data_IF_780783849385
#
_entry.id   IF_780783849385
#
_cell.length_a   1.000
_cell.length_b   1.000
_cell.length_c   1.000
_cell.angle_alpha   90.00
_cell.angle_beta   90.00
_cell.angle_gamma   90.00
#
_symmetry.space_group_name_H-M   'P 1'
#
loop_
_entity.id
_entity.type
_entity.pdbx_description
1 polymer ?
#
# COMPACT_ATOMS: atom_id res chain seq x y z
N UNK A 1 35.25 -23.16 -44.05
CA UNK A 1 34.06 -21.78 -44.56
C UNK A 1 33.11 -22.65 -44.29
N UNK A 2 31.80 -22.09 -43.28
CA UNK A 2 31.63 -21.04 -42.39
C UNK A 2 30.44 -21.37 -41.61
N UNK A 3 30.63 -21.58 -40.25
CA UNK A 3 29.97 -20.87 -38.89
C UNK A 3 28.26 -21.49 -39.16
N UNK A 4 28.24 -22.67 -38.83
CA UNK A 4 26.95 -23.04 -37.45
C UNK A 4 27.14 -22.07 -36.43
N UNK A 5 26.68 -20.90 -35.93
CA UNK A 5 25.69 -20.50 -34.24
C UNK A 5 25.09 -19.21 -34.78
N UNK A 6 23.81 -19.71 -34.68
CA UNK A 6 22.78 -18.29 -34.25
C UNK A 6 21.90 -19.20 -33.21
N UNK A 7 22.07 -19.48 -31.86
CA UNK A 7 20.80 -19.16 -31.13
C UNK A 7 19.81 -18.69 -31.05
N UNK A 8 18.58 -19.49 -31.28
CA UNK A 8 17.39 -19.61 -31.14
C UNK A 8 17.23 -19.01 -29.67
N UNK A 9 17.56 -17.81 -28.81
CA UNK A 9 16.96 -17.18 -27.93
C UNK A 9 15.95 -16.00 -28.23
N UNK A 10 15.05 -16.60 -28.40
CA UNK A 10 13.73 -15.77 -28.48
C UNK A 10 12.87 -15.73 -27.54
N UNK A 11 12.86 -16.22 -26.63
CA UNK A 11 11.88 -16.78 -25.32
C UNK A 11 12.41 -16.02 -23.88
N UNK A 12 13.02 -14.45 -24.20
CA UNK A 12 13.31 -13.81 -22.69
C UNK A 12 12.81 -12.50 -23.31
N UNK A 13 12.23 -11.99 -24.15
CA UNK A 13 11.41 -10.57 -23.89
C UNK A 13 9.83 -10.68 -23.95
N UNK A 14 9.40 -11.50 -23.63
CA UNK A 14 8.17 -11.69 -23.26
C UNK A 14 7.56 -11.73 -21.82
N UNK A 15 6.97 -10.48 -20.82
CA UNK A 15 6.32 -9.97 -20.24
C UNK A 15 6.56 -9.05 -19.15
N UNK A 16 7.14 -8.27 -19.47
CA UNK A 16 7.22 -6.65 -18.42
C UNK A 16 6.08 -6.22 -18.70
N UNK A 17 5.72 -5.92 -19.85
CA UNK A 17 3.82 -5.84 -20.45
C UNK A 17 2.85 -6.82 -19.57
N UNK A 18 3.20 -8.01 -19.24
CA UNK A 18 2.16 -9.03 -18.79
C UNK A 18 1.87 -8.83 -16.93
N UNK A 19 3.49 -8.17 -16.35
CA UNK A 19 2.97 -8.66 -15.11
C UNK A 19 1.93 -7.80 -14.62
N UNK A 20 1.94 -6.27 -15.11
CA UNK A 20 0.83 -5.10 -14.61
C UNK A 20 -0.14 -5.40 -15.09
N UNK A 21 -0.63 -5.90 -15.71
CA UNK A 21 -1.74 -6.52 -16.56
C UNK A 21 -2.44 -7.82 -15.51
N UNK A 22 -1.68 -8.77 -15.05
CA UNK A 22 -1.57 -9.58 -14.30
C UNK A 22 -2.02 -9.38 -12.91
N UNK A 23 -1.51 -8.12 -12.15
CA UNK A 23 -1.16 -7.67 -11.04
C UNK A 23 -2.41 -6.98 -10.66
N UNK A 24 -3.04 -6.14 -11.88
CA UNK A 24 -3.83 -5.35 -11.73
C UNK A 24 -5.14 -6.36 -11.70
N UNK A 25 -5.22 -7.57 -12.43
CA UNK A 25 -6.41 -8.13 -12.56
C UNK A 25 -6.68 -9.16 -11.52
N UNK A 26 -5.49 -10.02 -10.82
CA UNK A 26 -5.07 -10.55 -9.73
C UNK A 26 -5.59 -10.08 -8.36
N UNK A 27 -4.87 -8.77 -8.47
CA UNK A 27 -5.20 -7.61 -7.25
C UNK A 27 -6.10 -7.53 -7.02
N UNK A 28 -6.93 -6.91 -7.74
CA UNK A 28 -8.14 -6.81 -7.99
C UNK A 28 -8.90 -7.10 -7.30
N UNK A 29 -9.26 -8.54 -7.85
CA UNK A 29 -10.09 -9.46 -8.01
C UNK A 29 -9.92 -10.49 -6.36
N UNK A 30 -8.86 -10.21 -5.63
CA UNK A 30 -8.14 -10.62 -4.55
C UNK A 30 -8.84 -9.79 -3.02
N UNK A 31 -8.38 -8.26 -4.05
CA UNK A 31 -9.20 -7.26 -2.62
C UNK A 31 -10.73 -7.17 -2.94
N UNK A 32 -11.07 -7.14 -3.88
CA UNK A 32 -12.41 -7.35 -4.06
C UNK A 32 -13.34 -7.94 -3.26
N UNK A 33 -12.72 -9.27 -3.06
CA UNK A 33 -13.23 -10.72 -2.39
C UNK A 33 -13.31 -10.29 -0.52
N UNK A 34 -11.98 -9.76 -0.40
CA UNK A 34 -11.44 -8.81 1.11
C UNK A 34 -12.92 -8.08 1.01
N UNK A 35 -13.14 -6.97 0.40
CA UNK A 35 -14.08 -5.54 1.00
C UNK A 35 -15.12 -6.28 0.88
N UNK A 36 -15.88 -7.00 -0.04
CA UNK A 36 -16.99 -7.85 -0.12
C UNK A 36 -17.29 -9.28 0.59
N UNK A 37 -16.41 -9.16 1.79
CA UNK A 37 -16.36 -10.01 3.00
C UNK A 37 -17.21 -9.66 4.20
N UNK A 38 -17.94 -10.24 4.91
CA UNK A 38 -18.81 -10.29 5.74
C UNK A 38 -17.76 -9.42 7.21
N UNK A 39 -16.41 -9.47 7.06
CA UNK A 39 -15.27 -8.69 7.65
C UNK A 39 -15.48 -7.45 7.53
N UNK A 40 -15.74 -6.35 6.63
CA UNK A 40 -16.26 -5.56 6.33
C UNK A 40 -17.74 -4.83 6.77
N UNK A 41 -18.47 -5.55 7.45
CA UNK A 41 -19.51 -5.19 8.17
C UNK A 41 -19.67 -4.65 9.19
N UNK A 42 -18.03 -4.93 9.99
CA UNK A 42 -17.59 -4.45 11.36
C UNK A 42 -16.55 -4.61 11.59
N UNK A 43 -16.20 -3.23 10.15
CA UNK A 43 -14.34 -3.27 10.41
C UNK A 43 -13.85 -2.54 11.43
N UNK A 44 -14.41 -1.60 12.59
CA UNK A 44 -13.82 -1.17 13.85
C UNK A 44 -13.53 -2.60 14.83
N UNK A 45 -14.10 -3.84 14.71
CA UNK A 45 -13.31 -5.23 15.75
C UNK A 45 -12.90 -5.88 14.44
N UNK A 46 -12.85 -5.90 13.17
CA UNK A 46 -11.65 -6.70 12.16
C UNK A 46 -10.94 -6.08 11.62
N UNK A 47 -10.13 -4.82 12.03
CA UNK A 47 -9.33 -4.07 11.24
C UNK A 47 -7.90 -5.17 10.76
N UNK A 48 -8.16 -5.70 11.83
CA UNK A 48 -6.60 -5.82 11.91
C UNK A 48 -6.75 -7.61 11.10
N UNK A 49 -7.95 -8.19 11.19
CA UNK A 49 -7.87 -9.17 9.68
C UNK A 49 -7.89 -8.84 8.67
N UNK A 50 -8.72 -7.66 8.67
CA UNK A 50 -8.74 -6.69 7.18
C UNK A 50 -7.99 -6.55 6.74
N UNK A 51 -6.61 -6.19 7.44
CA UNK A 51 -5.13 -5.60 7.25
C UNK A 51 -4.36 -6.90 6.94
N UNK A 52 -4.78 -7.66 7.35
CA UNK A 52 -3.84 -9.18 7.52
C UNK A 52 -4.21 -9.82 5.64
N UNK A 53 -5.64 -10.10 5.73
CA UNK A 53 -5.74 -10.28 4.19
C UNK A 53 -5.43 -9.61 3.13
N UNK A 54 -5.60 -8.23 3.15
CA UNK A 54 -5.06 -7.13 2.79
C UNK A 54 -3.48 -7.12 2.17
N UNK A 55 -2.87 -7.59 3.05
CA UNK A 55 -1.60 -7.33 3.22
C UNK A 55 -0.93 -8.91 2.57
N UNK A 56 -2.08 -10.11 2.73
CA UNK A 56 -1.31 -11.61 2.22
C UNK A 56 -1.68 -11.02 0.35
N UNK A 57 -2.68 -10.36 0.56
CA UNK A 57 -3.67 -10.51 -0.94
C UNK A 57 -2.37 -9.86 -2.02
N UNK A 58 -2.07 -8.87 -1.61
CA UNK A 58 -0.48 -8.29 -2.08
C UNK A 58 0.70 -8.67 -2.45
N UNK A 59 1.08 -9.57 -1.56
CA UNK A 59 1.68 -10.43 -1.26
C UNK A 59 2.03 -11.72 -2.34
N UNK A 60 0.88 -12.18 -2.17
CA UNK A 60 0.43 -13.73 -3.31
C UNK A 60 0.19 -13.12 -4.31
N UNK A 61 -0.31 -11.73 -4.60
CA UNK A 61 -0.40 -11.38 -5.89
C UNK A 61 1.15 -11.05 -6.75
N UNK A 62 1.98 -10.11 -5.82
CA UNK A 62 3.10 -10.07 -6.44
C UNK A 62 3.93 -11.29 -6.73
N UNK A 63 3.84 -12.36 -5.54
CA UNK A 63 4.83 -13.18 -5.97
C UNK A 63 4.12 -14.24 -7.56
N UNK A 64 2.53 -14.25 -7.24
CA UNK A 64 1.51 -14.73 -8.80
C UNK A 64 2.05 -14.16 -10.14
N UNK A 65 2.74 -12.94 -10.40
CA UNK A 65 2.69 -12.00 -11.19
C UNK A 65 4.08 -11.98 -11.25
N UNK A 66 5.04 -12.44 -10.34
CA UNK A 66 6.34 -12.36 -10.55
C UNK A 66 7.04 -10.93 -10.94
N UNK A 67 6.33 -10.00 -9.89
CA UNK A 67 6.24 -8.48 -9.70
C UNK A 67 7.68 -8.16 -9.16
N UNK A 68 8.72 -7.50 -9.35
CA UNK A 68 10.02 -7.31 -8.84
C UNK A 68 9.80 -6.77 -7.59
N UNK A 69 9.19 -5.87 -7.14
CA UNK A 69 8.97 -5.47 -5.89
C UNK A 69 7.84 -5.99 -4.53
N UNK A 70 8.21 -7.82 -5.08
CA UNK A 70 7.86 -9.05 -4.02
C UNK A 70 8.89 -8.83 -2.80
N UNK A 71 9.86 -8.11 -2.49
CA UNK A 71 10.86 -7.87 -1.09
C UNK A 71 9.98 -7.25 -0.22
N UNK A 72 9.28 -5.60 -0.76
CA UNK A 72 8.64 -4.87 -0.47
C UNK A 72 7.20 -5.45 0.39
N UNK A 73 6.30 -6.19 -0.48
CA UNK A 73 5.27 -6.51 -0.61
C UNK A 73 5.10 -8.06 0.55
N UNK A 74 6.56 -8.75 0.86
CA UNK A 74 6.73 -9.42 2.18
C UNK A 74 7.18 -8.47 3.16
N UNK A 75 7.63 -7.63 3.14
CA UNK A 75 8.43 -6.45 4.37
C UNK A 75 6.41 -5.93 4.97
N UNK A 76 5.82 -5.65 4.28
CA UNK A 76 4.61 -5.27 4.47
C UNK A 76 3.94 -6.34 5.08
N UNK A 77 3.68 -7.52 4.57
CA UNK A 77 3.10 -8.85 5.22
C UNK A 77 3.36 -9.12 6.34
N UNK A 78 4.63 -9.43 6.63
CA UNK A 78 5.54 -9.41 8.34
C UNK A 78 5.20 -8.39 8.89
N UNK A 79 4.73 -6.40 8.82
CA UNK A 79 5.32 -6.05 9.60
C UNK A 79 3.74 -5.84 9.90
N UNK A 80 2.46 -6.11 8.64
CA UNK A 80 0.99 -5.83 9.42
C UNK A 80 0.69 -7.38 10.31
N UNK A 81 1.33 -8.48 10.27
CA UNK A 81 0.99 -9.65 10.99
C UNK A 81 1.34 -9.83 11.65
N UNK A 82 2.51 -9.18 12.16
CA UNK A 82 3.28 -9.23 13.49
C UNK A 82 2.32 -8.12 14.16
N UNK A 83 2.43 -7.19 13.88
CA UNK A 83 1.18 -5.80 14.54
C UNK A 83 0.19 -6.04 14.90
N UNK A 84 -0.82 -7.10 14.10
CA UNK A 84 -2.14 -7.60 14.39
C UNK A 84 -1.88 -8.59 15.52
N UNK A 85 -0.96 -9.26 15.56
CA UNK A 85 -0.83 -11.15 16.17
C UNK A 85 -0.37 -10.68 17.58
N UNK A 86 -1.64 -10.66 18.06
CA UNK A 86 -1.94 -10.29 19.91
C UNK A 86 -0.62 -11.17 20.54
N UNK A 87 -0.14 -10.39 21.43
CA UNK A 87 1.08 -10.70 22.39
C UNK A 87 2.53 -10.89 21.95
N UNK A 88 2.51 -10.51 20.72
CA UNK A 88 3.98 -10.55 20.00
C UNK A 88 4.42 -9.30 19.89
N UNK A 89 6.12 -9.09 20.11
CA UNK A 89 6.58 -8.02 20.64
C UNK A 89 6.32 -6.46 20.21
N UNK A 90 6.19 -6.95 18.66
CA UNK A 90 5.74 -5.56 17.82
C UNK A 90 4.35 -5.65 18.20
N UNK A 91 2.82 -6.37 18.37
CA UNK A 91 2.17 -6.22 19.13
C UNK A 91 1.71 -5.09 20.38
N UNK A 92 2.97 -5.52 21.30
CA UNK A 92 2.78 -5.05 22.29
C UNK A 92 3.17 -3.82 22.46
N UNK A 93 4.29 -3.51 21.45
CA UNK A 93 5.23 -2.37 21.41
C UNK A 93 4.05 -0.95 20.46
N UNK A 94 3.63 -1.24 19.56
CA UNK A 94 2.47 -1.21 18.81
C UNK A 94 1.93 -0.34 19.79
N UNK A 95 0.22 -1.62 20.63
CA UNK A 95 -0.27 -0.78 21.40
C UNK A 95 0.34 0.08 22.64
N UNK A 96 1.31 0.28 23.17
CA UNK A 96 1.53 0.95 23.79
C UNK A 96 1.55 2.65 23.31
N UNK A 97 2.06 2.81 21.82
CA UNK A 97 2.44 3.61 21.66
C UNK A 97 1.20 4.13 20.76
N UNK A 98 0.11 3.21 20.09
CA UNK A 98 -1.12 3.23 19.55
C UNK A 98 -1.52 4.63 19.40
N UNK A 99 -1.76 4.93 20.16
CA UNK A 99 -3.14 6.34 20.23
C UNK A 99 -2.23 7.68 19.84
N UNK A 100 -0.72 7.94 19.76
CA UNK A 100 0.17 8.79 19.90
C UNK A 100 0.30 8.33 18.40
N UNK A 101 0.55 7.44 17.53
CA UNK A 101 0.69 7.17 16.37
C UNK A 101 -0.34 7.61 15.69
N UNK A 102 -1.64 7.04 15.78
CA UNK A 102 -2.99 7.57 15.54
C UNK A 102 -2.97 8.93 15.23
N UNK A 103 -2.97 9.74 16.11
CA UNK A 103 -2.83 10.99 16.05
C UNK A 103 -1.92 11.76 14.43
N UNK A 104 -1.06 10.91 14.62
CA UNK A 104 0.27 11.48 13.55
C UNK A 104 -0.34 11.06 12.26
N UNK A 105 -0.52 9.66 11.99
CA UNK A 105 -1.62 9.46 10.76
C UNK A 105 -2.63 10.02 10.13
N UNK A 106 -3.24 10.37 11.38
CA UNK A 106 -4.04 10.86 11.06
C UNK A 106 -4.30 12.67 10.42
N UNK A 107 -2.75 12.87 10.60
CA UNK A 107 -2.42 14.84 10.29
C UNK A 107 -2.67 14.54 8.68
N UNK A 108 -4.15 15.57 8.34
CA UNK A 108 -4.23 16.07 7.00
C UNK A 108 -3.12 17.21 6.14
N UNK A 109 -2.05 17.81 7.36
CA UNK A 109 -0.62 17.85 6.35
C UNK A 109 0.00 17.41 5.68
N UNK A 110 -0.01 16.29 5.95
CA UNK A 110 0.93 15.27 5.41
C UNK A 110 0.36 14.75 4.55
N UNK A 111 -1.26 15.02 4.53
CA UNK A 111 -1.51 14.25 2.90
C UNK A 111 -1.87 15.25 1.84
N UNK A 112 -1.88 16.33 2.18
CA UNK A 112 -2.82 17.23 1.60
C UNK A 112 -1.84 17.71 0.17
N UNK A 113 -0.30 17.13 -0.26
CA UNK A 113 -0.23 17.30 -1.87
C UNK A 113 -0.64 16.45 -2.86
N UNK A 114 -1.23 14.84 -1.55
CA UNK A 114 -1.75 14.11 -2.39
C UNK A 114 -3.43 13.92 -2.60
N UNK A 115 -4.22 14.84 -1.76
CA UNK A 115 -5.17 15.05 -1.82
C UNK A 115 -5.68 16.34 -2.76
N UNK A 116 -4.70 16.96 -2.50
CA UNK A 116 -4.95 18.20 -3.42
C UNK A 116 -4.88 17.46 -5.36
N UNK A 117 -3.77 16.33 -5.69
CA UNK A 117 -3.94 15.85 -6.73
C UNK A 117 -4.86 15.33 -7.42
N UNK A 118 -6.13 14.54 -6.39
CA UNK A 118 -7.03 13.62 -6.84
C UNK A 118 -8.11 14.72 -6.49
N UNK A 119 -8.44 15.39 -6.20
CA UNK A 119 -9.35 16.31 -5.60
C UNK A 119 -9.94 16.72 -7.25
N UNK A 120 -11.29 16.62 -7.14
CA UNK A 120 -12.47 17.18 -7.87
C UNK A 120 -11.95 16.37 -9.43
N UNK A 121 -11.51 15.15 -9.88
CA UNK A 121 -11.26 14.18 -10.71
C UNK A 121 -12.21 13.45 -11.12
N UNK A 122 -13.05 13.00 -11.54
CA UNK A 122 -14.51 12.41 -11.69
C UNK A 122 -14.50 11.37 -12.56
N UNK A 123 -13.49 11.44 -13.75
CA UNK A 123 -13.20 10.18 -14.55
C UNK A 123 -12.27 9.33 -14.41
N UNK A 124 -12.46 8.17 -14.74
CA UNK A 124 -11.51 7.13 -14.37
C UNK A 124 -9.98 7.50 -14.73
N UNK A 125 -10.11 7.90 -16.05
CA UNK A 125 -8.84 8.79 -16.86
C UNK A 125 -8.18 9.81 -15.73
N UNK A 126 -9.03 10.99 -15.23
CA UNK A 126 -8.38 12.26 -14.11
C UNK A 126 -8.20 11.53 -13.22
N UNK A 127 -8.43 10.35 -12.79
CA UNK A 127 -7.88 9.85 -11.45
C UNK A 127 -7.04 9.28 -11.20
N UNK A 128 -6.80 8.48 -12.51
CA UNK A 128 -5.54 7.59 -12.92
C UNK A 128 -4.37 8.84 -12.87
N UNK A 129 -4.61 10.41 -13.63
CA UNK A 129 -3.85 10.83 -13.88
C UNK A 129 -3.75 11.71 -12.16
N UNK A 130 -4.67 11.74 -11.38
CA UNK A 130 -4.36 12.17 -9.96
C UNK A 130 -3.46 11.16 -8.96
N UNK A 131 -3.49 9.78 -9.46
CA UNK A 131 -3.03 9.32 -9.07
C UNK A 131 -1.35 8.88 -9.46
N UNK A 132 -1.38 9.43 -10.15
CA UNK A 132 0.00 9.52 -11.12
C UNK A 132 1.14 10.51 -10.29
N UNK A 133 0.02 11.82 -10.33
CA UNK A 133 0.78 12.82 -9.35
C UNK A 133 0.49 12.90 -8.29
N UNK A 134 -0.48 11.90 -7.09
CA UNK A 134 0.50 11.82 -6.17
C UNK A 134 1.15 11.13 -5.82
N UNK A 135 1.41 9.76 -6.47
CA UNK A 135 2.90 9.13 -6.34
C UNK A 135 4.40 9.84 -6.49
N UNK A 136 4.11 11.13 -7.12
CA UNK A 136 5.54 12.35 -6.47
C UNK A 136 5.62 12.53 -5.67
N UNK A 137 4.62 12.80 -4.10
CA UNK A 137 4.51 12.85 -2.80
C UNK A 137 4.78 11.86 -2.08
N UNK A 138 5.19 10.55 -2.41
CA UNK A 138 5.16 9.56 -0.86
C UNK A 138 6.10 9.72 -0.23
N UNK A 139 7.45 10.12 -1.06
CA UNK A 139 8.19 10.34 0.11
C UNK A 139 7.99 11.50 0.94
N UNK A 140 7.52 12.57 0.43
CA UNK A 140 6.89 13.81 0.89
C UNK A 140 6.24 13.43 2.20
N UNK A 141 5.62 12.51 1.91
CA UNK A 141 4.39 11.85 3.10
C UNK A 141 4.78 11.55 4.10
N UNK A 142 5.97 10.30 3.93
CA UNK A 142 6.96 9.31 4.37
C UNK A 142 7.36 10.57 5.80
N UNK A 143 8.60 11.33 4.88
CA UNK A 143 9.14 12.56 5.86
C UNK A 143 8.52 13.22 6.74
N UNK A 144 6.67 13.93 6.24
CA UNK A 144 5.99 14.36 7.31
C UNK A 144 5.67 13.69 8.26
N UNK A 145 4.99 12.28 8.17
CA UNK A 145 4.57 11.72 9.02
C UNK A 145 5.87 11.24 10.23
N UNK A 146 6.93 10.54 9.54
CA UNK A 146 8.10 10.77 10.52
C UNK A 146 8.68 11.65 11.69
N UNK A 147 8.18 12.75 10.61
CA UNK A 147 8.51 14.15 12.10
C UNK A 147 7.60 14.26 12.39
N UNK A 148 6.76 14.54 12.27
CA UNK A 148 4.85 14.53 13.15
C UNK A 148 5.34 13.36 14.15
N UNK A 149 5.49 12.22 13.86
CA UNK A 149 5.74 11.22 15.13
C UNK A 149 7.14 11.43 16.28
N UNK A 150 8.32 12.27 15.20
CA UNK A 150 9.54 12.40 16.78
C UNK A 150 9.13 13.88 17.07
N UNK A 151 8.22 14.95 17.26
CA UNK A 151 7.60 15.99 17.67
C UNK A 151 6.72 15.49 18.41
N UNK A 152 5.45 15.04 18.35
CA UNK A 152 4.62 14.61 18.96
C UNK A 152 4.86 13.41 20.32
N UNK A 153 5.42 12.31 19.47
CA UNK A 153 5.41 11.24 19.94
C UNK A 153 6.71 10.69 20.87
N UNK A 154 7.71 11.47 20.06
CA UNK A 154 8.88 11.87 20.93
C UNK A 154 9.93 11.22 20.39
N UNK A 155 11.33 11.15 20.32
CA UNK A 155 12.16 10.43 20.16
C UNK A 155 12.54 9.26 20.32
N UNK A 156 12.07 8.62 21.07
CA UNK A 156 12.55 7.15 21.42
C UNK A 156 11.41 6.35 20.67
N UNK A 157 10.20 6.40 20.26
CA UNK A 157 8.95 6.32 19.77
C UNK A 157 9.50 6.10 18.11
N UNK A 158 10.27 7.03 17.74
CA UNK A 158 9.90 7.07 15.99
C UNK A 158 10.83 5.86 15.69
N UNK A 159 11.92 5.43 15.58
CA UNK A 159 12.39 4.10 15.49
C UNK A 159 11.41 3.07 15.24
N UNK A 160 10.37 2.84 16.42
CA UNK A 160 9.25 1.87 15.84
C UNK A 160 8.31 2.18 14.71
N UNK A 161 8.15 3.73 14.51
CA UNK A 161 7.13 4.21 14.35
C UNK A 161 7.85 3.68 12.25
N UNK A 162 9.06 4.21 12.23
CA UNK A 162 9.79 3.89 11.04
C UNK A 162 9.88 2.84 10.71
N UNK A 163 9.59 1.59 11.46
CA UNK A 163 9.74 0.65 11.40
C UNK A 163 8.33 0.16 10.52
N UNK A 164 7.73 0.52 11.46
CA UNK A 164 6.55 0.36 10.53
C UNK A 164 5.63 1.06 9.22
N UNK A 165 5.95 2.74 9.22
CA UNK A 165 5.50 3.36 8.28
C UNK A 165 6.54 3.09 6.99
N UNK A 166 7.67 2.49 7.18
CA UNK A 166 9.22 2.60 5.78
C UNK A 166 8.47 1.33 5.05
N UNK A 167 7.99 0.20 5.45
CA UNK A 167 7.83 -0.74 4.44
C UNK A 167 6.58 -0.11 3.43
N UNK A 168 5.88 0.58 4.04
CA UNK A 168 4.29 0.39 3.70
C UNK A 168 5.14 1.91 2.50
N UNK A 169 5.68 2.79 2.92
CA UNK A 169 6.04 3.65 2.00
C UNK A 169 6.81 3.27 1.01
N UNK A 170 8.21 2.28 0.93
CA UNK A 170 8.50 1.55 -0.32
C UNK A 170 7.63 1.09 -0.59
N UNK A 171 6.51 0.14 -0.61
CA UNK A 171 5.52 -0.53 -1.55
C UNK A 171 5.00 0.51 -2.19
N UNK A 172 4.51 1.44 -2.22
CA UNK A 172 3.91 2.45 -2.54
C UNK A 172 4.63 3.09 -3.69
N UNK A 173 6.10 3.40 -3.70
CA UNK A 173 6.96 3.80 -4.12
C UNK A 173 6.66 2.69 -5.36
N UNK A 174 7.01 1.48 -5.23
CA UNK A 174 7.26 0.49 -6.30
C UNK A 174 5.91 0.27 -7.00
N UNK A 175 4.68 -0.13 -6.55
CA UNK A 175 3.75 0.24 -7.31
C UNK A 175 3.58 1.41 -7.81
N UNK A 176 3.78 2.61 -7.17
CA UNK A 176 4.02 3.74 -8.50
C UNK A 176 4.85 3.67 -9.32
N UNK A 177 5.65 3.21 -9.10
CA UNK A 177 6.84 3.02 -10.65
C UNK A 177 6.83 1.91 -11.47
N UNK A 178 6.04 1.22 -10.90
CA UNK A 178 6.29 -0.47 -11.57
C UNK A 178 4.56 -0.61 -12.26
N UNK A 179 3.44 0.01 -11.48
CA UNK A 179 1.96 0.04 -11.89
C UNK A 179 1.42 1.11 -12.67
N UNK A 180 1.39 1.99 -11.44
CA UNK A 180 0.93 3.64 -11.90
C UNK A 180 1.40 4.36 -13.17
N UNK A 181 2.72 4.47 -13.29
CA UNK A 181 3.03 5.56 -13.77
C UNK A 181 3.09 4.76 -15.19
N UNK A 182 3.38 3.97 -15.57
CA UNK A 182 3.29 2.74 -16.84
C UNK A 182 1.66 2.66 -17.57
N UNK A 183 1.06 3.13 -16.69
CA UNK A 183 -0.54 2.33 -17.11
C UNK A 183 -0.90 3.56 -17.96
N UNK A 184 -1.75 3.38 -19.13
CA UNK A 184 -2.38 3.79 -20.07
C UNK A 184 -3.79 4.00 -19.53
N UNK A 185 -3.84 5.97 -19.42
CA UNK A 185 -4.60 6.64 -19.15
C UNK A 185 -6.19 6.56 -20.08
N UNK A 186 -5.85 6.06 -21.24
CA UNK A 186 -6.96 5.35 -22.34
C UNK A 186 -7.84 4.27 -21.88
N UNK A 187 -7.05 3.71 -21.14
CA UNK A 187 -7.76 2.15 -20.71
C UNK A 187 -8.65 2.00 -19.59
N UNK A 188 -8.95 3.19 -19.09
CA UNK A 188 -10.08 3.40 -17.83
C UNK A 188 -9.47 2.38 -17.41
N UNK A 189 -8.24 2.24 -16.40
CA UNK A 189 -7.78 0.90 -15.81
C UNK A 189 -8.60 1.12 -14.28
N UNK A 190 -9.81 0.13 -14.03
CA UNK A 190 -10.06 -0.57 -12.65
C UNK A 190 -9.06 -0.53 -11.93
N UNK A 191 -7.76 0.22 -11.69
CA UNK A 191 -7.09 0.02 -10.61
C UNK A 191 -7.71 0.73 -9.58
N UNK A 192 -9.27 1.66 -9.58
CA UNK A 192 -9.53 1.76 -8.54
C UNK A 192 -10.46 1.08 -7.43
N UNK A 193 -10.24 -0.03 -7.06
CA UNK A 193 -10.95 -0.55 -6.06
C UNK A 193 -10.15 -1.64 -5.26
N UNK A 194 -8.58 -1.69 -5.89
CA UNK A 194 -8.10 -3.00 -4.95
C UNK A 194 -7.17 -2.38 -4.45
N UNK A 195 -6.47 -1.45 -4.94
CA UNK A 195 -4.91 -0.94 -4.15
C UNK A 195 -5.52 0.49 -3.23
N UNK A 196 -6.30 -0.39 -1.56
CA UNK A 196 -6.11 0.24 -1.13
C UNK A 196 -4.84 0.98 -0.92
N UNK A 197 -4.74 2.48 -0.90
CA UNK A 197 -3.46 3.63 -0.82
C UNK A 197 -3.05 2.95 0.54
N UNK A 198 -1.23 2.82 0.04
CA UNK A 198 -0.57 2.11 1.59
C UNK A 198 -1.14 3.14 2.46
N UNK A 199 -1.26 4.01 2.50
CA UNK A 199 -1.64 5.10 3.42
C UNK A 199 -3.61 5.03 4.31
N UNK A 200 -4.28 4.15 2.92
CA UNK A 200 -5.12 3.40 3.65
C UNK A 200 -5.30 1.92 4.95
N UNK A 201 -4.20 1.58 3.99
CA UNK A 201 -4.00 0.24 5.28
C UNK A 201 -3.09 0.83 6.35
N UNK A 202 -2.15 1.80 6.59
CA UNK A 202 -1.24 2.41 7.62
C UNK A 202 -2.78 3.08 8.24
N UNK A 203 -3.71 3.29 7.64
CA UNK A 203 -5.17 3.90 8.53
C UNK A 203 -5.84 2.95 9.07
N UNK A 204 -5.95 1.65 8.50
CA UNK A 204 -6.63 0.24 8.56
C UNK A 204 -6.11 0.07 9.89
N UNK A 205 -4.84 -0.27 9.94
CA UNK A 205 -3.47 -0.84 11.38
C UNK A 205 -4.15 0.02 12.42
N UNK A 206 -4.29 1.52 12.54
CA UNK A 206 -4.78 2.23 12.92
C UNK A 206 -5.98 3.17 13.77
N UNK A 207 -6.54 1.86 12.88
CA UNK A 207 -8.64 2.43 13.13
C UNK A 207 -9.27 1.57 14.12
N UNK A 208 -8.57 2.06 15.86
CA UNK A 208 -9.25 1.23 16.84
C UNK A 208 -10.50 2.13 17.29
N UNK A 209 -10.57 3.83 16.68
CA UNK A 209 -11.32 4.68 17.52
C UNK A 209 -12.45 5.64 16.55
N UNK A 210 -12.29 5.16 15.10
CA UNK A 210 -13.12 6.18 14.09
C UNK A 210 -14.43 6.60 14.28
N UNK A 211 -15.32 5.66 14.40
CA UNK A 211 -16.58 5.99 14.69
C UNK A 211 -17.40 6.75 16.33
N UNK A 212 -16.46 6.67 16.93
CA UNK A 212 -17.22 7.30 18.37
C UNK A 212 -16.92 8.92 18.64
N UNK A 213 -16.29 9.15 17.32
CA UNK A 213 -15.78 11.50 17.25
C UNK A 213 -16.98 11.72 16.03
N UNK A 214 -18.08 10.67 15.62
CA UNK A 214 -19.11 11.10 14.79
C UNK A 214 -20.35 11.16 15.01
N UNK A 215 -20.52 10.35 16.48
CA UNK A 215 -22.04 10.26 17.08
C UNK A 215 -22.07 11.78 18.33
#
# INVERSE_FOLDING_TARGET
MEFLVIFAVSALFGSVYGGNECFNDKGSRCVKKVITSELMEDMDKNYCEVAMQLSKCLKETTLACGMEFIPEANSVDYVVTETCMKGSDINQDFMANQKCYMEVVKDPDCYKPVLDAVKGKQTASEFLKGQKEACKHTDQVSECLSEKARTRCGRQTVSFFEFLVHPLAQLNKRVCEDILLPADESKGLAINAGMLGIFELITLVYHSDFISMQA
#
